data_IF_291721626882
#
_entry.id   IF_291721626882
#
_cell.length_a   1.000
_cell.length_b   1.000
_cell.length_c   1.000
_cell.angle_alpha   90.00
_cell.angle_beta   90.00
_cell.angle_gamma   90.00
#
_symmetry.space_group_name_H-M   'P 1'
#
loop_
_entity.id
_entity.type
_entity.pdbx_description
1 polymer ?
#
# COMPACT_ATOMS: atom_id res chain seq x y z
N UNK A 1 -104.49 -15.94 -15.27
CA UNK A 1 -105.17 -17.07 -15.35
C UNK A 1 -103.90 -17.16 -16.55
N UNK A 2 -102.66 -16.53 -17.00
CA UNK A 2 -102.03 -16.75 -18.48
C UNK A 2 -100.25 -16.71 -18.40
N UNK A 3 -99.82 -16.48 -16.86
CA UNK A 3 -98.34 -16.49 -16.68
C UNK A 3 -98.13 -18.01 -16.04
N UNK A 4 -98.27 -18.93 -16.04
CA UNK A 4 -98.28 -20.15 -15.17
C UNK A 4 -97.41 -21.32 -16.69
N UNK A 5 -97.98 -21.21 -17.82
CA UNK A 5 -97.40 -21.90 -18.66
C UNK A 5 -95.94 -21.65 -19.31
N UNK A 6 -95.47 -20.42 -19.43
CA UNK A 6 -94.17 -20.45 -19.75
C UNK A 6 -92.98 -20.68 -19.37
N UNK A 7 -92.82 -21.06 -17.94
CA UNK A 7 -91.76 -21.57 -17.10
C UNK A 7 -91.36 -23.01 -17.45
N UNK A 8 -92.34 -23.75 -17.87
CA UNK A 8 -92.05 -25.43 -18.00
C UNK A 8 -91.18 -25.39 -19.78
N UNK A 9 -91.78 -25.08 -20.26
CA UNK A 9 -91.07 -25.26 -21.49
C UNK A 9 -89.26 -25.17 -21.92
N UNK A 10 -89.39 -23.59 -20.65
CA UNK A 10 -87.59 -23.44 -21.15
C UNK A 10 -86.72 -24.43 -20.24
N UNK A 11 -87.26 -25.00 -19.24
CA UNK A 11 -86.48 -25.98 -18.17
C UNK A 11 -86.55 -26.86 -18.51
N UNK A 12 -87.24 -27.62 -19.55
CA UNK A 12 -87.24 -29.18 -20.53
C UNK A 12 -86.14 -28.99 -21.57
N UNK A 13 -85.69 -27.81 -22.46
CA UNK A 13 -85.09 -27.87 -23.47
C UNK A 13 -83.17 -27.73 -22.87
N UNK A 14 -83.70 -27.35 -21.75
CA UNK A 14 -82.09 -27.38 -20.99
C UNK A 14 -81.60 -28.75 -20.76
N UNK A 15 -82.46 -29.54 -20.14
CA UNK A 15 -82.34 -30.89 -19.38
C UNK A 15 -81.93 -31.87 -20.65
N UNK A 16 -82.74 -31.70 -22.03
CA UNK A 16 -82.47 -32.67 -22.70
C UNK A 16 -81.31 -32.32 -23.82
N UNK A 17 -80.27 -31.57 -23.33
CA UNK A 17 -79.15 -31.33 -24.49
C UNK A 17 -78.10 -31.75 -23.10
N UNK A 18 -78.62 -31.96 -22.34
CA UNK A 18 -77.20 -32.66 -21.50
C UNK A 18 -77.34 -34.47 -21.47
N UNK A 19 -78.34 -34.63 -21.90
CA UNK A 19 -78.59 -36.25 -21.91
C UNK A 19 -77.90 -36.80 -23.01
N UNK A 20 -77.63 -36.43 -24.57
CA UNK A 20 -77.46 -36.54 -26.01
C UNK A 20 -76.30 -37.27 -26.55
N UNK A 21 -75.06 -36.81 -25.83
CA UNK A 21 -73.89 -36.87 -26.32
C UNK A 21 -72.82 -37.16 -25.02
N UNK A 22 -73.20 -38.58 -24.35
CA UNK A 22 -72.19 -39.43 -23.58
C UNK A 22 -72.06 -40.91 -24.22
N UNK A 23 -71.39 -40.61 -25.60
CA UNK A 23 -70.85 -41.97 -26.58
C UNK A 23 -69.29 -41.08 -26.58
N UNK A 24 -68.54 -40.84 -26.14
CA UNK A 24 -67.31 -40.64 -26.80
C UNK A 24 -66.02 -39.98 -25.79
N UNK A 25 -66.63 -39.51 -24.81
CA UNK A 25 -65.47 -39.27 -23.57
C UNK A 25 -64.97 -40.15 -23.03
N UNK A 26 -63.62 -40.61 -23.93
CA UNK A 26 -63.11 -41.79 -22.95
C UNK A 26 -62.08 -41.37 -22.08
N UNK A 27 -61.63 -42.47 -21.20
CA UNK A 27 -60.84 -42.31 -20.32
C UNK A 27 -59.52 -40.85 -20.87
N UNK A 28 -59.41 -40.84 -22.04
CA UNK A 28 -58.10 -39.71 -22.23
C UNK A 28 -58.87 -38.41 -22.54
N UNK A 29 -59.38 -37.84 -22.11
CA UNK A 29 -60.18 -36.68 -22.61
C UNK A 29 -60.31 -36.31 -21.18
N UNK A 30 -61.01 -37.08 -19.61
CA UNK A 30 -60.50 -36.97 -18.39
C UNK A 30 -58.77 -37.02 -17.99
N UNK A 31 -57.76 -38.01 -18.57
CA UNK A 31 -56.69 -37.32 -18.08
C UNK A 31 -56.02 -35.79 -19.04
N UNK A 32 -56.65 -36.06 -20.27
CA UNK A 32 -56.19 -34.79 -20.38
C UNK A 32 -56.21 -34.01 -19.92
N UNK A 33 -57.47 -33.59 -19.44
CA UNK A 33 -58.26 -32.19 -18.46
C UNK A 33 -57.52 -32.30 -17.31
N UNK A 34 -57.48 -33.21 -16.67
CA UNK A 34 -56.76 -33.43 -15.61
C UNK A 34 -54.84 -32.77 -15.63
N UNK A 35 -54.30 -33.20 -16.30
CA UNK A 35 -53.10 -32.85 -17.07
C UNK A 35 -53.18 -31.25 -17.17
N UNK A 36 -54.22 -30.39 -18.03
CA UNK A 36 -53.74 -29.30 -18.43
C UNK A 36 -54.46 -28.53 -16.85
N UNK A 37 -55.64 -29.11 -16.07
CA UNK A 37 -55.57 -28.70 -14.91
C UNK A 37 -54.64 -28.27 -14.11
N UNK A 38 -53.43 -29.20 -14.12
CA UNK A 38 -52.27 -29.49 -13.34
C UNK A 38 -51.28 -28.42 -13.39
N UNK A 39 -51.02 -28.68 -14.46
CA UNK A 39 -50.12 -27.58 -15.19
C UNK A 39 -50.44 -25.97 -14.97
N UNK A 40 -52.29 -25.53 -15.18
CA UNK A 40 -52.53 -24.41 -14.95
C UNK A 40 -52.05 -24.39 -13.20
N UNK A 41 -52.74 -24.93 -12.65
CA UNK A 41 -52.73 -24.95 -10.67
C UNK A 41 -51.19 -24.71 -10.76
N UNK A 42 -50.46 -25.58 -10.69
CA UNK A 42 -48.96 -25.62 -10.70
C UNK A 42 -48.62 -23.97 -11.47
N UNK A 43 -49.24 -23.30 -12.89
CA UNK A 43 -48.72 -22.24 -12.64
C UNK A 43 -48.81 -21.24 -11.94
N UNK A 44 -50.75 -20.84 -11.58
CA UNK A 44 -50.73 -20.14 -10.17
C UNK A 44 -50.11 -20.34 -8.82
N UNK A 45 -49.95 -21.88 -8.43
CA UNK A 45 -49.31 -22.01 -7.13
C UNK A 45 -48.03 -20.95 -7.53
N UNK A 46 -47.56 -21.35 -8.47
CA UNK A 46 -45.90 -20.73 -8.02
C UNK A 46 -46.12 -19.18 -8.59
N UNK A 47 -47.61 -18.61 -9.14
CA UNK A 47 -47.13 -17.30 -9.10
C UNK A 47 -47.37 -16.48 -7.73
N UNK A 48 -48.28 -17.01 -7.17
CA UNK A 48 -48.58 -16.81 -5.78
C UNK A 48 -47.82 -17.09 -4.79
N UNK A 49 -46.63 -17.60 -5.05
CA UNK A 49 -45.69 -17.84 -3.66
C UNK A 49 -44.27 -17.33 -4.10
N UNK A 50 -44.31 -16.45 -5.77
CA UNK A 50 -43.34 -15.59 -5.81
C UNK A 50 -44.37 -13.77 -5.59
N UNK A 51 -45.51 -13.98 -6.19
CA UNK A 51 -45.74 -12.69 -5.45
C UNK A 51 -45.86 -12.63 -3.97
N UNK A 52 -46.62 -13.72 -2.94
CA UNK A 52 -45.53 -13.52 -1.63
C UNK A 52 -44.62 -13.21 -1.34
N UNK A 53 -43.83 -13.68 -1.90
CA UNK A 53 -42.25 -13.41 -1.54
C UNK A 53 -41.86 -11.90 -2.16
N UNK A 54 -42.07 -11.27 -3.45
CA UNK A 54 -42.37 -10.15 -3.17
C UNK A 54 -42.58 -9.05 -2.58
N UNK A 55 -44.15 -9.10 -2.03
CA UNK A 55 -44.71 -8.81 -0.68
C UNK A 55 -44.23 -8.52 0.32
N UNK A 56 -43.24 -9.50 0.73
CA UNK A 56 -42.38 -10.03 1.79
C UNK A 56 -41.31 -8.72 2.14
N UNK A 57 -40.71 -9.22 0.68
CA UNK A 57 -39.73 -8.36 0.08
C UNK A 57 -39.62 -6.67 0.66
N UNK A 58 -40.31 -6.54 -0.25
CA UNK A 58 -41.00 -5.25 0.04
C UNK A 58 -41.11 -4.32 1.25
N UNK A 59 -41.97 -5.68 1.76
CA UNK A 59 -42.60 -5.03 3.84
C UNK A 59 -40.77 -4.83 4.20
N UNK A 60 -40.00 -5.82 4.25
CA UNK A 60 -38.61 -5.66 4.84
C UNK A 60 -37.71 -4.55 4.22
N UNK A 61 -37.61 -4.24 2.88
CA UNK A 61 -37.25 -3.19 2.65
C UNK A 61 -37.84 -1.79 3.21
N UNK A 62 -38.96 -1.95 3.22
CA UNK A 62 -39.63 -0.39 4.12
C UNK A 62 -39.07 -0.61 5.78
N UNK A 63 -38.83 -1.48 6.43
CA UNK A 63 -38.18 -1.83 7.95
C UNK A 63 -36.62 -1.54 7.57
N UNK A 64 -36.00 -1.85 6.70
CA UNK A 64 -34.33 -1.62 6.43
C UNK A 64 -34.26 -0.10 6.10
N UNK A 65 -35.17 0.49 5.39
CA UNK A 65 -35.47 1.82 5.00
C UNK A 65 -35.88 2.96 6.70
N UNK A 66 -36.43 2.67 7.26
CA UNK A 66 -36.57 2.91 9.05
C UNK A 66 -35.76 2.67 9.63
N UNK A 67 -34.94 1.76 9.34
CA UNK A 67 -33.80 1.39 9.91
C UNK A 67 -32.76 1.95 9.74
N UNK A 68 -32.16 2.07 8.37
CA UNK A 68 -31.44 3.71 7.59
C UNK A 68 -31.95 5.05 8.26
N UNK A 69 -33.23 5.40 8.82
CA UNK A 69 -33.50 6.68 9.25
C UNK A 69 -32.98 7.02 10.32
N UNK A 70 -33.26 5.79 11.43
CA UNK A 70 -32.89 5.66 12.60
C UNK A 70 -31.24 5.96 12.74
N UNK A 71 -30.43 5.30 12.23
CA UNK A 71 -29.32 5.58 12.03
C UNK A 71 -28.66 6.62 11.93
N UNK A 72 -29.20 7.21 10.75
CA UNK A 72 -28.79 8.86 10.23
C UNK A 72 -29.01 9.43 11.20
N UNK A 73 -30.42 9.26 12.13
CA UNK A 73 -30.68 10.61 13.40
C UNK A 73 -29.57 10.30 14.59
N UNK A 74 -29.26 8.91 14.30
CA UNK A 74 -28.26 8.63 15.46
C UNK A 74 -26.77 9.03 15.29
N UNK A 75 -26.61 9.25 13.95
CA UNK A 75 -25.14 9.93 13.48
C UNK A 75 -25.61 11.13 13.54
N UNK A 76 -27.02 12.03 12.79
CA UNK A 76 -26.74 13.24 13.58
C UNK A 76 -26.59 13.89 15.04
N UNK A 77 -26.91 12.72 15.74
CA UNK A 77 -26.20 13.15 17.48
C UNK A 77 -24.94 13.18 17.69
N UNK A 78 -23.80 12.70 16.84
CA UNK A 78 -22.95 12.39 16.81
C UNK A 78 -21.77 14.01 16.46
N UNK A 79 -20.65 14.06 17.06
CA UNK A 79 -19.67 14.80 16.48
C UNK A 79 -19.04 14.39 15.07
N UNK A 80 -19.04 15.34 13.82
CA UNK A 80 -19.01 14.70 12.75
C UNK A 80 -17.93 14.17 12.00
N UNK A 81 -16.98 14.49 13.26
CA UNK A 81 -15.29 14.42 13.48
C UNK A 81 -15.41 12.64 13.94
N UNK A 82 -16.11 12.52 14.74
CA UNK A 82 -16.24 10.74 14.99
C UNK A 82 -17.01 9.64 14.33
N UNK A 83 -17.35 9.79 13.73
CA UNK A 83 -18.08 9.43 12.25
C UNK A 83 -17.34 8.73 11.94
N UNK A 84 -17.28 7.11 11.55
CA UNK A 84 -16.78 6.12 11.06
C UNK A 84 -17.65 5.42 9.88
N UNK A 85 -16.83 5.37 8.22
CA UNK A 85 -17.22 3.89 7.89
C UNK A 85 -17.80 2.75 8.57
N UNK A 86 -18.32 1.96 8.11
CA UNK A 86 -18.11 0.74 8.69
C UNK A 86 -18.02 -0.41 7.59
N UNK A 87 -17.85 -1.84 7.79
CA UNK A 87 -17.21 -2.93 6.68
C UNK A 87 -18.72 -3.97 6.81
N UNK A 88 -18.07 -4.95 5.68
CA UNK A 88 -18.80 -6.31 6.42
C UNK A 88 -18.32 -6.75 7.05
N UNK A 89 -17.17 -6.92 8.09
CA UNK A 89 -16.36 -7.50 8.85
C UNK A 89 -16.56 -6.75 10.20
N UNK A 90 -17.43 -4.92 10.37
CA UNK A 90 -17.73 -4.65 10.99
C UNK A 90 -18.84 -3.52 10.78
N UNK A 91 -20.58 -4.10 10.79
CA UNK A 91 -21.69 -3.45 10.85
C UNK A 91 -21.80 -2.38 11.55
N UNK A 92 -21.73 -1.18 11.17
CA UNK A 92 -22.85 -0.18 11.73
C UNK A 92 -23.72 -0.58 13.18
N UNK A 93 -24.69 -1.70 12.80
CA UNK A 93 -25.75 -2.23 14.02
C UNK A 93 -26.32 -3.80 12.90
N UNK A 94 -26.58 -4.54 14.11
CA UNK A 94 -27.79 -5.63 13.73
C UNK A 94 -28.49 -5.55 14.82
N UNK A 95 -30.15 -5.60 14.06
CA UNK A 95 -31.17 -6.31 14.52
C UNK A 95 -32.39 -7.03 13.97
N UNK A 96 -32.80 -7.95 14.61
CA UNK A 96 -33.82 -8.49 14.67
C UNK A 96 -34.56 -8.45 14.92
N UNK A 97 -35.65 -8.39 13.60
CA UNK A 97 -36.95 -8.16 13.83
C UNK A 97 -37.98 -9.73 12.87
N UNK A 98 -38.93 -10.09 13.68
CA UNK A 98 -39.85 -10.86 13.24
C UNK A 98 -39.15 -12.05 12.35
N UNK A 99 -37.81 -12.52 13.47
CA UNK A 99 -36.55 -13.59 12.62
C UNK A 99 -36.32 -13.58 11.76
N UNK A 100 -36.33 -11.68 10.96
CA UNK A 100 -35.47 -11.32 9.86
C UNK A 100 -34.32 -10.59 10.75
N UNK A 101 -32.75 -10.79 9.81
CA UNK A 101 -31.76 -10.37 10.65
C UNK A 101 -31.15 -9.26 9.30
N UNK A 102 -32.05 -7.81 9.93
CA UNK A 102 -31.18 -6.59 9.48
C UNK A 102 -29.65 -6.40 10.01
N UNK A 103 -28.87 -6.38 8.70
CA UNK A 103 -27.87 -5.61 8.92
C UNK A 103 -27.26 -4.14 8.27
N UNK A 104 -26.96 -3.43 8.93
CA UNK A 104 -26.68 -2.21 8.35
C UNK A 104 -25.29 -1.74 8.46
N UNK A 105 -25.23 -0.54 7.09
CA UNK A 105 -23.74 -0.70 6.74
C UNK A 105 -23.93 1.34 6.85
N UNK A 106 -22.68 1.78 6.99
CA UNK A 106 -23.23 3.06 6.67
C UNK A 106 -21.29 3.36 6.45
N UNK A 107 -21.12 4.42 5.29
CA UNK A 107 -19.87 4.79 4.83
C UNK A 107 -20.13 6.54 4.79
N UNK A 108 -18.69 6.86 5.02
CA UNK A 108 -18.61 8.48 5.06
C UNK A 108 -18.06 9.13 3.72
N UNK A 109 -17.66 10.38 3.79
CA UNK A 109 -17.18 10.81 2.90
C UNK A 109 -17.34 12.75 2.96
N UNK A 110 -16.10 13.32 3.56
CA UNK A 110 -15.99 14.63 3.44
C UNK A 110 -16.33 14.97 2.22
N UNK A 111 -17.24 16.29 1.99
CA UNK A 111 -17.62 16.53 0.62
C UNK A 111 -17.40 18.18 0.77
N UNK A 112 -16.96 18.89 -0.61
CA UNK A 112 -16.68 20.19 -1.19
C UNK A 112 -18.20 20.44 -1.73
N UNK A 113 -17.99 21.70 -1.83
CA UNK A 113 -19.31 22.58 -1.94
C UNK A 113 -19.74 22.29 -3.43
N UNK A 114 -19.13 21.53 -4.04
CA UNK A 114 -19.02 21.07 -5.35
C UNK A 114 -20.12 19.54 -4.99
N UNK A 115 -20.01 18.95 -4.12
CA UNK A 115 -20.62 17.47 -3.52
C UNK A 115 -20.17 16.41 -4.18
N UNK A 116 -18.48 16.88 -4.77
CA UNK A 116 -17.57 15.63 -4.91
C UNK A 116 -17.11 15.27 -3.36
N UNK A 117 -16.64 14.07 -3.63
CA UNK A 117 -16.15 13.24 -2.18
C UNK A 117 -14.84 13.62 -2.05
N UNK A 118 -14.22 14.35 -1.05
CA UNK A 118 -12.84 14.50 -1.00
C UNK A 118 -12.62 13.60 0.34
N UNK A 119 -11.15 13.02 0.53
CA UNK A 119 -10.22 12.42 1.83
C UNK A 119 -9.87 13.68 2.37
N UNK A 120 -10.07 13.34 3.46
CA UNK A 120 -8.99 14.19 4.72
C UNK A 120 -7.96 14.95 5.01
N UNK A 121 -7.19 14.77 3.06
CA UNK A 121 -6.24 15.39 3.32
C UNK A 121 -6.57 16.50 2.04
N UNK A 122 -7.33 16.33 1.28
CA UNK A 122 -7.36 17.64 0.12
C UNK A 122 -7.35 18.69 0.77
N UNK A 123 -6.42 19.30 0.16
CA UNK A 123 -5.99 20.94 0.13
C UNK A 123 -7.02 21.79 0.13
N UNK A 124 -8.03 21.86 0.13
CA UNK A 124 -9.27 22.81 -0.12
C UNK A 124 -9.73 22.93 0.97
N UNK A 125 -9.76 23.97 1.40
CA UNK A 125 -10.46 24.52 2.88
C UNK A 125 -12.03 24.74 2.92
N UNK A 126 -12.60 23.84 2.12
CA UNK A 126 -14.05 23.91 1.75
C UNK A 126 -14.84 22.47 2.50
N UNK A 127 -13.98 22.04 2.98
CA UNK A 127 -14.81 20.66 3.60
C UNK A 127 -16.41 21.28 4.42
N UNK A 128 -17.20 21.27 4.15
CA UNK A 128 -17.88 21.84 4.94
C UNK A 128 -19.12 20.98 5.04
N UNK A 129 -19.43 19.69 4.74
CA UNK A 129 -20.55 18.55 5.03
C UNK A 129 -19.73 17.30 4.72
N UNK A 130 -20.35 16.56 6.02
CA UNK A 130 -19.68 15.10 5.93
C UNK A 130 -21.03 14.87 4.47
N UNK A 131 -20.83 13.74 4.24
CA UNK A 131 -21.61 12.65 3.26
C UNK A 131 -21.92 11.64 4.29
N UNK A 132 -23.16 10.74 5.02
CA UNK A 132 -23.05 9.92 5.36
C UNK A 132 -24.11 8.86 4.32
N UNK A 133 -23.53 7.92 3.88
CA UNK A 133 -24.87 6.48 3.32
C UNK A 133 -24.62 5.60 4.50
N UNK A 134 -26.07 5.42 4.05
CA UNK A 134 -26.57 4.13 4.85
C UNK A 134 -26.70 2.95 3.89
N UNK A 135 -26.58 2.21 4.13
CA UNK A 135 -26.77 0.74 3.40
C UNK A 135 -27.66 -0.29 4.52
N UNK A 136 -28.76 -0.96 4.53
CA UNK A 136 -29.50 -1.87 5.09
C UNK A 136 -29.64 -3.13 4.24
N UNK A 137 -29.35 -3.92 4.78
CA UNK A 137 -29.03 -5.91 4.05
C UNK A 137 -30.10 -6.46 4.89
N UNK A 138 -30.52 -7.64 4.44
CA UNK A 138 -32.09 -8.42 5.44
C UNK A 138 -31.79 -10.02 4.85
N UNK A 139 -32.06 -11.06 5.36
CA UNK A 139 -31.18 -12.47 5.68
C UNK A 139 -32.69 -13.18 4.41
N UNK A 140 -33.19 -12.66 4.57
CA UNK A 140 -34.79 -13.16 3.42
C UNK A 140 -33.97 -12.18 2.15
N UNK A 141 -33.53 -11.06 2.17
CA UNK A 141 -33.44 -10.30 0.62
C UNK A 141 -33.47 -11.36 -0.44
N UNK A 142 -34.26 -11.04 -1.52
CA UNK A 142 -34.05 -11.83 -2.99
C UNK A 142 -32.73 -11.18 -3.69
N UNK A 143 -31.92 -12.06 -4.46
CA UNK A 143 -30.93 -12.04 -5.15
C UNK A 143 -30.97 -10.53 -6.08
N UNK A 144 -32.40 -10.51 -7.00
CA UNK A 144 -32.54 -9.20 -7.75
C UNK A 144 -33.25 -7.98 -6.99
N UNK A 145 -33.24 -7.60 -5.39
CA UNK A 145 -33.68 -6.43 -4.98
C UNK A 145 -32.37 -6.51 -4.53
N UNK A 146 -32.07 -4.67 -4.71
CA UNK A 146 -31.32 -3.96 -4.51
C UNK A 146 -30.81 -4.22 -2.39
N UNK A 147 -30.00 -3.24 -1.98
CA UNK A 147 -30.13 -3.18 -0.32
C UNK A 147 -30.91 -1.67 -0.57
N UNK A 148 -31.37 -1.81 0.52
CA UNK A 148 -32.01 -0.09 0.90
C UNK A 148 -31.05 0.82 1.70
N UNK A 149 -30.57 1.94 0.75
CA UNK A 149 -29.71 3.07 0.77
C UNK A 149 -30.31 3.86 1.07
N UNK A 150 -29.79 5.17 2.31
CA UNK A 150 -30.16 6.21 2.32
C UNK A 150 -29.11 7.52 2.71
N UNK A 151 -29.21 8.39 2.01
CA UNK A 151 -27.63 9.50 1.84
C UNK A 151 -28.44 10.29 2.63
N UNK A 152 -27.02 11.16 3.11
CA UNK A 152 -27.32 12.11 4.11
C UNK A 152 -26.24 13.02 4.28
N UNK A 153 -26.84 14.64 3.60
CA UNK A 153 -25.26 15.18 4.35
C UNK A 153 -25.33 15.94 5.88
N UNK A 154 -24.51 15.95 6.97
CA UNK A 154 -24.57 16.96 7.58
C UNK A 154 -23.24 17.80 7.74
N UNK A 155 -23.84 18.81 7.98
CA UNK A 155 -23.22 20.29 8.27
C UNK A 155 -22.20 19.85 10.03
N UNK A 156 -21.38 20.25 9.88
CA UNK A 156 -20.62 20.35 10.72
C UNK A 156 -21.07 21.37 12.02
N UNK A 157 -21.75 21.41 12.87
CA UNK A 157 -22.42 22.25 14.14
C UNK A 157 -21.34 23.50 14.67
N UNK A 158 -20.47 23.02 14.70
CA UNK A 158 -19.34 23.72 14.07
C UNK A 158 -18.38 24.45 13.19
N UNK A 159 -18.31 25.36 12.60
CA UNK A 159 -17.23 25.02 11.59
C UNK A 159 -15.93 24.74 11.94
N UNK A 160 -15.60 23.78 10.73
CA UNK A 160 -14.20 23.42 11.31
C UNK A 160 -12.96 24.92 11.83
N UNK A 161 -13.47 26.34 11.17
CA UNK A 161 -13.10 27.17 12.35
C UNK A 161 -13.88 27.54 13.02
N UNK A 162 -13.42 27.47 13.90
CA UNK A 162 -13.95 27.98 15.81
C UNK A 162 -13.20 29.54 15.37
N UNK A 163 -14.04 30.98 16.14
CA UNK A 163 -13.18 31.72 15.67
C UNK A 163 -11.97 32.08 16.47
N UNK A 164 -11.73 30.96 17.65
CA UNK A 164 -11.13 31.27 18.62
C UNK A 164 -9.62 30.08 18.55
N UNK A 165 -10.21 28.98 17.86
CA UNK A 165 -9.28 28.25 17.36
C UNK A 165 -9.55 26.90 16.13
N UNK A 166 -8.70 26.70 15.79
CA UNK A 166 -8.11 25.99 14.98
C UNK A 166 -8.64 23.74 15.15
N UNK A 167 -8.21 23.60 13.78
CA UNK A 167 -8.46 22.30 13.53
C UNK A 167 -7.17 21.09 12.74
N UNK A 168 -6.75 20.55 13.02
CA UNK A 168 -5.44 19.46 12.67
C UNK A 168 -6.22 18.39 12.20
N UNK A 169 -5.98 18.60 10.89
CA UNK A 169 -6.75 17.32 9.68
C UNK A 169 -5.28 16.59 9.43
N UNK A 170 -5.74 15.07 9.75
CA UNK A 170 -4.28 13.96 9.83
C UNK A 170 -4.52 13.01 8.61
N UNK A 171 -3.89 13.04 7.90
CA UNK A 171 -4.23 12.01 6.62
C UNK A 171 -2.54 10.89 6.79
N UNK A 172 -3.17 9.29 6.96
CA UNK A 172 -2.34 8.72 6.60
C UNK A 172 -2.38 7.61 5.95
N UNK A 173 -1.14 7.49 4.81
CA UNK A 173 -1.35 6.72 3.49
C UNK A 173 -0.76 5.77 3.41
N UNK A 174 -1.09 4.49 2.78
CA UNK A 174 -0.24 3.41 2.76
C UNK A 174 0.49 3.39 1.34
N UNK A 175 1.29 2.35 1.47
CA UNK A 175 2.04 2.01 0.02
C UNK A 175 1.47 1.85 -1.09
N UNK A 176 0.23 1.08 -0.97
CA UNK A 176 -0.76 0.80 -2.06
C UNK A 176 -1.66 2.32 -2.17
N UNK A 177 -1.67 3.69 -1.89
CA UNK A 177 -2.75 4.49 -1.63
C UNK A 177 -3.55 4.32 -0.67
N UNK A 178 -4.25 3.10 -0.19
CA UNK A 178 -5.08 3.17 1.19
C UNK A 178 -5.16 3.64 2.17
N UNK A 179 -6.22 4.02 3.35
CA UNK A 179 -6.04 4.59 4.24
C UNK A 179 -5.51 3.81 5.57
N UNK A 180 -4.40 3.69 6.16
CA UNK A 180 -3.85 3.87 7.51
C UNK A 180 -5.07 3.60 8.72
N UNK A 181 -5.74 2.62 8.68
CA UNK A 181 -6.86 2.57 9.91
C UNK A 181 -6.19 2.14 10.51
N UNK A 182 -6.95 2.92 12.18
CA UNK A 182 -6.60 2.23 13.43
C UNK A 182 -5.15 2.84 14.49
N UNK A 183 -4.38 3.22 12.96
CA UNK A 183 -3.44 4.28 13.43
C UNK A 183 -3.67 5.13 14.83
N UNK A 184 -2.90 4.85 16.22
CA UNK A 184 -2.50 5.68 17.34
C UNK A 184 -1.50 6.46 16.77
N UNK A 185 -1.93 7.97 17.23
CA UNK A 185 -1.08 9.08 16.19
C UNK A 185 -0.56 9.68 17.82
N UNK A 186 0.08 10.55 17.87
CA UNK A 186 0.68 11.59 18.92
C UNK A 186 0.89 12.85 18.37
N UNK A 187 0.43 14.43 19.13
CA UNK A 187 0.30 15.19 18.84
C UNK A 187 0.39 16.45 19.91
N UNK A 188 1.34 17.12 19.67
CA UNK A 188 2.20 17.85 20.91
C UNK A 188 2.58 19.50 20.67
N UNK A 189 2.00 20.30 21.78
CA UNK A 189 2.44 21.84 21.07
C UNK A 189 3.79 21.72 21.36
N UNK A 190 4.77 23.21 20.77
CA UNK A 190 6.13 23.52 21.19
C UNK A 190 6.32 23.32 22.56
N UNK A 191 5.86 23.83 23.32
CA UNK A 191 5.50 24.34 24.98
C UNK A 191 5.41 22.59 25.23
N UNK A 192 4.98 21.38 24.78
CA UNK A 192 4.81 19.83 25.57
C UNK A 192 3.79 19.46 25.61
N UNK A 193 2.77 20.55 25.40
CA UNK A 193 1.24 19.64 25.50
C UNK A 193 0.96 18.72 24.42
N UNK A 194 0.49 17.78 25.34
CA UNK A 194 -0.16 16.70 24.50
C UNK A 194 -1.35 17.05 24.23
N UNK A 195 -1.99 16.74 23.00
CA UNK A 195 -3.19 16.87 22.65
C UNK A 195 -3.64 15.62 22.62
N UNK A 196 -4.99 15.03 22.68
CA UNK A 196 -5.49 14.03 22.33
C UNK A 196 -6.02 13.85 20.93
N UNK A 197 -5.17 12.08 20.46
CA UNK A 197 -5.30 12.23 18.81
C UNK A 197 -6.20 10.85 18.34
N UNK A 198 -7.10 10.95 17.90
CA UNK A 198 -8.04 9.90 17.74
C UNK A 198 -7.39 8.84 17.11
N UNK A 199 -7.78 7.48 17.69
CA UNK A 199 -6.96 6.63 15.88
C UNK A 199 -8.03 7.01 14.58
N UNK A 200 -6.70 6.74 13.27
CA UNK A 200 -7.51 6.78 11.85
C UNK A 200 -8.50 6.38 11.91
N UNK A 201 -9.14 6.40 11.23
CA UNK A 201 -10.40 5.95 10.60
C UNK A 201 -9.89 4.75 9.53
N UNK A 202 -11.08 4.11 8.53
CA UNK A 202 -10.60 3.66 7.52
C UNK A 202 -10.00 4.19 6.49
N UNK A 203 -10.28 5.49 6.01
CA UNK A 203 -9.23 6.06 5.18
C UNK A 203 -8.40 6.34 5.61
N UNK A 204 -7.63 6.45 6.54
CA UNK A 204 -6.54 6.76 7.35
C UNK A 204 -6.81 8.49 7.89
N UNK A 205 -8.06 8.73 8.49
CA UNK A 205 -8.05 10.03 9.04
C UNK A 205 -8.31 10.52 10.18
N UNK A 206 -7.62 10.95 10.86
CA UNK A 206 -8.06 11.15 12.20
C UNK A 206 -8.01 12.79 12.28
N UNK A 207 -8.56 13.67 13.42
CA UNK A 207 -8.80 14.64 13.29
C UNK A 207 -8.91 15.43 14.78
N UNK A 208 -8.22 16.33 14.97
CA UNK A 208 -8.05 17.32 16.09
C UNK A 208 -8.61 18.66 15.58
N UNK A 209 -10.38 18.86 16.61
CA UNK A 209 -10.37 20.45 16.72
C UNK A 209 -10.20 20.98 18.53
N UNK A 210 -10.50 21.92 18.15
CA UNK A 210 -10.95 23.58 19.08
C UNK A 210 -9.12 23.53 19.55
N UNK A 211 -8.31 23.47 18.85
CA UNK A 211 -6.75 23.47 19.12
C UNK A 211 -5.97 25.17 18.99
N UNK A 212 -5.83 25.50 20.26
CA UNK A 212 -5.52 26.25 19.90
C UNK A 212 -4.50 27.47 19.13
N UNK A 213 -4.38 28.67 18.96
CA UNK A 213 -3.72 28.53 17.69
C UNK A 213 -2.02 28.68 18.08
N UNK A 214 -1.17 28.30 17.24
CA UNK A 214 0.46 27.79 17.98
C UNK A 214 0.67 26.39 16.75
N UNK A 215 1.94 26.60 17.42
CA UNK A 215 3.12 25.38 16.50
C UNK A 215 2.86 24.18 16.97
N UNK A 216 2.88 23.21 16.53
CA UNK A 216 2.48 21.43 17.31
C UNK A 216 3.39 20.48 15.92
N UNK A 217 3.81 19.42 16.70
CA UNK A 217 4.63 18.47 15.98
C UNK A 217 3.49 17.22 16.54
N UNK A 218 3.00 16.73 15.01
CA UNK A 218 2.45 15.44 14.83
C UNK A 218 3.41 14.09 14.45
N UNK A 219 3.29 13.13 14.98
CA UNK A 219 4.53 12.20 15.15
C UNK A 219 3.37 10.88 15.02
N UNK A 220 4.19 10.08 14.36
CA UNK A 220 3.60 8.50 13.58
C UNK A 220 4.66 8.33 14.40
N UNK A 221 4.98 7.44 15.13
CA UNK A 221 5.36 6.28 16.15
C UNK A 221 5.14 4.64 16.42
N UNK A 222 4.95 4.11 15.27
CA UNK A 222 4.58 2.88 15.24
C UNK A 222 6.02 1.87 15.09
N UNK A 223 6.04 0.50 15.59
CA UNK A 223 6.85 -0.04 15.88
C UNK A 223 6.84 -0.85 14.49
N UNK A 224 7.75 -1.49 13.48
CA UNK A 224 7.63 -2.06 12.51
C UNK A 224 7.00 -1.23 11.10
N UNK A 225 6.69 -0.09 11.73
CA UNK A 225 6.27 1.03 10.53
C UNK A 225 7.57 2.03 9.69
N UNK A 226 7.08 2.14 8.51
CA UNK A 226 8.29 2.82 7.82
C UNK A 226 7.36 4.10 7.19
N UNK A 227 8.46 5.50 7.12
CA UNK A 227 7.85 6.69 6.06
C UNK A 227 8.42 6.20 4.59
N UNK A 228 8.00 7.17 3.56
CA UNK A 228 8.72 7.24 2.14
C UNK A 228 10.14 7.33 2.42
N UNK A 229 10.69 7.80 3.48
CA UNK A 229 11.85 8.13 3.45
C UNK A 229 12.71 7.19 3.96
N UNK A 230 12.42 6.13 4.24
CA UNK A 230 12.54 4.93 5.16
C UNK A 230 12.79 4.92 7.08
N UNK A 231 12.78 5.94 7.07
CA UNK A 231 12.35 6.80 8.71
C UNK A 231 11.33 5.69 9.48
N UNK A 232 12.11 4.96 10.23
CA UNK A 232 11.02 3.73 11.52
C UNK A 232 10.51 4.62 12.49
N UNK A 233 10.95 5.39 13.09
CA UNK A 233 11.12 5.65 14.43
C UNK A 233 10.60 7.45 14.37
N UNK A 234 9.50 7.96 14.90
CA UNK A 234 9.19 9.17 15.68
C UNK A 234 9.44 10.17 14.15
N UNK A 235 8.26 9.62 12.88
CA UNK A 235 8.62 10.53 11.89
C UNK A 235 7.34 11.77 12.36
N UNK A 236 7.93 12.78 12.39
CA UNK A 236 7.40 14.28 12.73
C UNK A 236 7.02 14.91 11.20
N UNK A 237 5.90 15.79 11.37
CA UNK A 237 5.54 17.11 11.11
C UNK A 237 5.27 18.39 11.69
N UNK A 238 5.72 19.15 11.71
CA UNK A 238 5.47 20.62 12.29
C UNK A 238 4.21 21.28 11.38
N UNK A 239 3.50 21.89 12.32
CA UNK A 239 3.19 22.59 11.40
C UNK A 239 2.24 23.77 12.55
N UNK A 240 1.57 25.13 11.53
CA UNK A 240 1.26 25.87 12.49
C UNK A 240 -0.44 26.02 12.60
N UNK A 241 -0.84 26.11 13.70
CA UNK A 241 -2.41 26.27 13.60
C UNK A 241 -2.71 27.99 13.70
N UNK A 242 -3.50 28.74 13.20
CA UNK A 242 -3.94 29.79 13.24
C UNK A 242 -5.63 29.54 14.00
N UNK A 243 -6.03 31.06 14.51
CA UNK A 243 -7.61 30.83 14.87
C UNK A 243 -8.37 30.59 13.55
N UNK A 244 -9.19 29.83 13.27
CA UNK A 244 -10.30 29.95 12.68
C UNK A 244 -9.91 29.01 11.42
N UNK A 245 -8.69 28.80 11.34
CA UNK A 245 -7.55 27.85 10.49
C UNK A 245 -8.03 26.21 10.62
N UNK A 246 -8.26 24.95 9.60
CA UNK A 246 -8.28 23.94 9.20
C UNK A 246 -6.97 23.67 8.38
N UNK A 247 -5.65 23.06 9.31
CA UNK A 247 -4.49 22.81 8.68
C UNK A 247 -4.30 20.97 8.50
N UNK A 248 -4.15 20.81 7.23
CA UNK A 248 -3.97 19.49 7.01
C UNK A 248 -2.45 18.93 7.47
N UNK A 249 -2.06 18.14 7.47
CA UNK A 249 -1.20 16.96 7.79
C UNK A 249 -0.69 15.43 7.61
N UNK A 250 0.16 15.10 6.58
CA UNK A 250 0.01 13.87 5.78
C UNK A 250 0.84 12.92 5.98
N UNK A 251 1.00 12.17 6.22
CA UNK A 251 2.19 10.99 6.52
C UNK A 251 1.87 9.61 5.15
N UNK A 252 2.86 9.49 4.91
CA UNK A 252 3.18 8.17 3.86
C UNK A 252 3.26 7.45 4.86
N UNK A 253 2.60 6.34 5.42
CA UNK A 253 3.55 5.66 6.35
C UNK A 253 3.12 4.34 6.53
N UNK A 254 3.67 3.32 6.14
CA UNK A 254 3.00 1.51 6.14
C UNK A 254 4.11 0.70 7.31
N UNK A 255 3.40 -0.41 6.92
CA UNK A 255 3.92 -1.80 7.77
C UNK A 255 5.52 -1.88 6.79
N UNK A 256 6.25 -2.31 7.30
CA UNK A 256 8.08 -2.01 7.06
C UNK A 256 7.76 -3.46 5.75
N UNK A 257 8.46 -3.53 4.99
CA UNK A 257 8.96 -4.52 4.25
C UNK A 257 10.65 -4.59 4.52
N UNK A 258 10.87 -5.93 5.13
CA UNK A 258 12.07 -6.44 5.79
C UNK A 258 13.05 -6.92 4.68
N UNK A 259 13.92 -6.73 4.07
CA UNK A 259 14.49 -6.96 2.93
C UNK A 259 15.67 -7.78 3.74
N UNK A 260 16.04 -9.33 3.85
CA UNK A 260 17.25 -10.05 4.28
C UNK A 260 18.12 -9.47 3.36
N UNK A 261 19.11 -8.78 3.41
CA UNK A 261 20.25 -8.69 2.47
C UNK A 261 21.56 -9.35 2.60
N UNK A 262 22.24 -9.75 1.45
CA UNK A 262 23.57 -10.82 1.68
C UNK A 262 24.31 -9.69 0.89
N UNK A 263 25.66 -9.88 0.93
CA UNK A 263 26.71 -9.66 -0.16
C UNK A 263 27.62 -10.54 -0.73
N UNK A 264 26.67 -11.59 -1.35
CA UNK A 264 27.66 -12.57 -2.30
C UNK A 264 28.71 -12.15 -3.04
N UNK A 265 30.15 -12.60 -2.74
CA UNK A 265 31.27 -12.35 -3.44
C UNK A 265 31.53 -13.70 -4.28
N UNK A 266 31.13 -14.98 -3.92
CA UNK A 266 31.59 -15.91 -5.25
C UNK A 266 32.41 -16.63 -4.28
N UNK A 267 33.27 -15.68 -3.28
CA UNK A 267 34.53 -16.37 -2.69
C UNK A 267 34.60 -16.62 -1.33
N UNK A 268 35.27 -17.37 -0.75
CA UNK A 268 35.58 -17.84 0.56
C UNK A 268 36.25 -16.98 1.20
N UNK A 269 36.42 -16.60 2.88
CA UNK A 269 37.22 -16.09 3.96
C UNK A 269 37.30 -14.26 3.16
N UNK A 270 36.09 -13.78 2.48
CA UNK A 270 36.10 -12.13 2.10
C UNK A 270 36.07 -11.73 3.10
N UNK A 271 36.84 -10.67 3.16
CA UNK A 271 36.26 -9.57 4.56
C UNK A 271 35.99 -8.35 3.76
N UNK A 272 34.30 -7.31 4.37
CA UNK A 272 34.36 -6.41 3.87
C UNK A 272 34.40 -5.03 4.59
N UNK A 273 34.49 -4.14 4.01
CA UNK A 273 34.45 -2.63 4.75
C UNK A 273 33.60 -2.38 5.89
N UNK A 274 34.11 -1.79 7.14
CA UNK A 274 33.26 -1.23 7.83
C UNK A 274 32.46 -0.24 8.10
N UNK A 275 32.48 0.70 6.94
CA UNK A 275 32.06 1.66 6.32
C UNK A 275 31.42 1.57 4.82
N UNK A 276 31.33 0.21 4.50
CA UNK A 276 30.39 0.27 3.38
C UNK A 276 28.96 0.92 3.18
N UNK A 277 28.86 1.44 2.18
CA UNK A 277 27.53 2.20 2.08
C UNK A 277 27.00 1.50 0.84
N UNK A 278 25.57 1.09 0.93
CA UNK A 278 24.29 0.29 0.40
C UNK A 278 23.47 1.39 -0.17
N UNK A 279 23.36 1.77 -2.01
CA UNK A 279 22.30 2.46 -2.02
C UNK A 279 21.34 1.89 -2.42
N UNK A 280 20.09 2.18 -1.97
CA UNK A 280 19.02 1.83 -2.32
C UNK A 280 17.75 2.69 -3.19
N UNK A 281 17.15 2.14 -3.61
CA UNK A 281 16.22 2.61 -4.94
C UNK A 281 14.85 2.12 -5.36
N UNK A 282 13.58 2.50 -6.26
CA UNK A 282 13.14 2.12 -6.80
C UNK A 282 13.42 3.06 -8.10
N UNK A 283 12.65 2.33 -9.22
CA UNK A 283 12.84 3.33 -10.61
C UNK A 283 11.66 4.32 -10.56
N UNK A 284 11.16 4.41 -9.83
CA UNK A 284 10.31 5.71 -9.39
C UNK A 284 11.25 7.12 -8.24
N UNK A 285 12.49 6.21 -7.83
CA UNK A 285 13.07 7.45 -6.91
C UNK A 285 13.57 8.58 -8.14
N UNK A 286 13.86 9.74 -7.17
CA UNK A 286 14.59 11.05 -7.50
C UNK A 286 15.28 10.88 -6.37
N UNK A 287 16.75 11.27 -6.45
CA UNK A 287 17.95 11.36 -5.64
C UNK A 287 17.34 12.75 -5.08
N UNK A 288 18.04 12.49 -3.37
CA UNK A 288 19.20 11.58 -3.02
C UNK A 288 18.47 10.40 -2.67
N UNK A 289 19.16 9.18 -2.81
CA UNK A 289 18.46 7.82 -2.77
C UNK A 289 18.58 7.52 -1.11
N UNK A 290 18.10 6.83 -0.29
CA UNK A 290 18.08 6.23 0.59
C UNK A 290 19.45 5.29 0.88
N UNK A 291 20.45 5.33 1.64
CA UNK A 291 21.63 4.86 1.82
C UNK A 291 21.80 3.96 3.02
N UNK A 292 22.12 2.71 3.32
CA UNK A 292 22.89 1.86 4.41
C UNK A 292 24.25 2.11 4.61
N UNK A 293 24.64 2.45 6.03
CA UNK A 293 26.36 2.12 6.28
C UNK A 293 26.49 0.93 6.60
N UNK A 294 27.67 -0.02 6.69
CA UNK A 294 27.98 -1.62 7.14
C UNK A 294 27.62 -2.35 6.31
N UNK A 295 27.80 -3.40 6.02
CA UNK A 295 26.83 -4.50 6.04
C UNK A 295 25.91 -5.76 6.64
N UNK A 296 24.77 -4.75 6.57
CA UNK A 296 23.47 -5.10 7.19
C UNK A 296 22.95 -6.38 7.02
N UNK A 297 22.67 -7.54 7.69
CA UNK A 297 21.85 -8.40 7.37
C UNK A 297 20.34 -8.00 6.99
N UNK A 298 19.46 -6.96 7.16
CA UNK A 298 18.35 -7.09 7.22
C UNK A 298 18.28 -5.35 6.88
N UNK A 299 17.46 -5.21 6.11
CA UNK A 299 17.28 -3.57 5.75
C UNK A 299 15.61 -3.05 5.56
N UNK A 300 15.39 -2.20 6.44
CA UNK A 300 13.68 -1.94 6.40
C UNK A 300 13.33 -0.70 5.57
N UNK A 301 12.18 -1.31 4.51
CA UNK A 301 11.68 0.12 3.37
C UNK A 301 10.44 0.21 3.15
N UNK A 302 9.93 1.06 3.38
CA UNK A 302 8.62 1.75 2.57
C UNK A 302 8.63 0.45 1.86
N UNK A 303 7.27 -0.21 1.60
CA UNK A 303 6.64 -1.11 0.45
C UNK A 303 6.32 -0.47 -0.71
N UNK A 304 6.82 -1.05 -1.50
CA UNK A 304 7.11 -0.71 -3.45
C UNK A 304 6.70 -1.83 -4.04
N UNK A 305 5.34 -2.52 -3.83
CA UNK A 305 4.75 -3.27 -4.26
C UNK A 305 5.02 -3.11 -6.11
N UNK A 306 5.28 -2.36 -6.80
CA UNK A 306 5.05 -2.16 -8.18
C UNK A 306 6.08 -2.34 -9.00
N UNK A 307 7.38 -1.71 -8.02
CA UNK A 307 8.49 -0.98 -8.69
C UNK A 307 9.74 -2.12 -8.21
N UNK A 308 9.38 -2.69 -7.11
CA UNK A 308 10.45 -3.54 -6.50
C UNK A 308 11.55 -2.29 -5.95
N UNK A 309 12.56 -2.54 -5.21
CA UNK A 309 13.82 -2.01 -5.16
C UNK A 309 15.04 -3.11 -5.31
N UNK A 310 16.17 -1.95 -6.30
CA UNK A 310 17.08 -1.97 -6.17
C UNK A 310 18.26 -1.75 -5.09
N UNK A 311 19.28 -2.10 -4.87
CA UNK A 311 20.30 -2.18 -4.39
C UNK A 311 21.75 -2.56 -4.73
N UNK A 312 22.88 -1.38 -4.31
CA UNK A 312 23.89 -1.37 -5.57
C UNK A 312 25.07 -0.69 -4.16
N UNK A 313 25.92 -1.79 -4.15
CA UNK A 313 26.89 -1.67 -2.92
C UNK A 313 27.80 -0.41 -3.10
N UNK A 314 28.36 0.60 -3.03
CA UNK A 314 28.65 2.04 -3.32
C UNK A 314 27.65 2.84 -3.01
N UNK A 315 28.44 4.49 -2.94
CA UNK A 315 27.62 5.41 -2.81
C UNK A 315 26.95 6.05 -4.04
N UNK A 316 26.28 5.39 -4.33
CA UNK A 316 26.04 5.60 -6.16
C UNK A 316 25.23 7.22 -6.14
N UNK A 317 25.77 7.62 -7.39
CA UNK A 317 25.04 9.47 -7.17
C UNK A 317 25.59 10.05 -8.99
N UNK A 318 23.73 9.55 -9.36
CA UNK A 318 23.80 10.25 -10.60
C UNK A 318 24.18 11.75 -10.93
N UNK A 319 24.33 11.82 -12.33
CA UNK A 319 24.54 13.06 -12.51
C UNK A 319 23.33 13.94 -12.85
N UNK A 320 23.11 14.85 -11.24
CA UNK A 320 22.12 15.94 -11.61
C UNK A 320 22.92 17.19 -11.40
N UNK A 321 23.67 17.71 -12.34
CA UNK A 321 24.31 18.50 -12.81
C UNK A 321 25.01 19.65 -12.01
N UNK A 322 25.76 18.30 -11.21
CA UNK A 322 26.69 19.07 -9.93
C UNK A 322 27.88 17.63 -10.11
N UNK A 323 28.86 18.61 -9.23
CA UNK A 323 30.42 17.63 -9.05
C UNK A 323 30.43 16.50 -8.22
N UNK A 324 29.28 16.03 -7.55
CA UNK A 324 29.15 15.03 -6.66
C UNK A 324 28.47 13.67 -7.52
N UNK A 325 29.17 13.53 -8.88
CA UNK A 325 28.94 12.34 -9.27
C UNK A 325 28.95 11.33 -8.82
N UNK A 326 28.96 9.89 -9.17
CA UNK A 326 30.00 8.57 -8.80
C UNK A 326 28.97 7.20 -9.56
N UNK A 327 29.26 7.16 -10.35
CA UNK A 327 28.30 6.26 -11.66
C UNK A 327 28.96 4.80 -11.44
N UNK A 328 30.72 4.45 -11.12
CA UNK A 328 31.25 3.13 -11.08
C UNK A 328 30.05 2.40 -10.14
N UNK A 329 29.57 2.27 -9.31
CA UNK A 329 28.91 1.51 -8.19
C UNK A 329 28.20 0.55 -9.44
N UNK A 330 27.23 0.96 -10.07
CA UNK A 330 26.38 1.10 -10.77
C UNK A 330 26.57 0.38 -12.03
N UNK A 331 26.17 -1.36 -11.87
CA UNK A 331 26.08 -2.00 -13.23
C UNK A 331 25.85 -1.55 -14.36
N UNK A 332 24.47 -0.40 -14.13
CA UNK A 332 23.62 0.08 -15.01
C UNK A 332 24.11 0.90 -15.95
N UNK A 333 25.40 2.02 -15.25
CA UNK A 333 26.08 2.88 -16.34
C UNK A 333 27.69 2.52 -16.57
N UNK A 334 27.83 1.11 -16.95
CA UNK A 334 28.71 0.35 -17.65
C UNK A 334 28.51 -0.19 -19.06
N UNK A 335 28.36 0.85 -19.94
CA UNK A 335 28.23 0.86 -21.17
C UNK A 335 29.09 -0.20 -22.42
N UNK A 336 28.64 -0.99 -22.66
CA UNK A 336 29.03 -2.10 -23.94
C UNK A 336 30.27 -1.13 -24.30
N UNK A 337 31.83 -2.42 -24.39
CA UNK A 337 32.46 -1.97 -25.61
C UNK A 337 33.74 -2.80 -25.12
N UNK A 338 35.35 -2.26 -25.50
CA UNK A 338 36.05 -3.39 -24.99
C UNK A 338 36.92 -2.55 -24.13
N UNK A 339 37.32 -3.62 -23.02
CA UNK A 339 38.35 -3.42 -22.07
C UNK A 339 39.30 -4.92 -21.63
N UNK A 340 40.63 -4.56 -21.52
CA UNK A 340 41.44 -5.93 -21.37
C UNK A 340 41.64 -6.40 -22.41
N UNK A 341 41.10 -6.13 -23.85
CA UNK A 341 40.91 -6.91 -24.95
C UNK A 341 39.80 -7.79 -25.52
N UNK A 342 39.08 -7.69 -24.58
CA UNK A 342 37.92 -8.37 -24.48
C UNK A 342 36.77 -7.43 -25.00
N UNK A 343 35.86 -7.49 -25.90
CA UNK A 343 34.23 -7.45 -25.88
C UNK A 343 33.27 -7.53 -24.88
N UNK A 344 33.21 -6.77 -24.21
CA UNK A 344 31.51 -6.44 -22.95
C UNK A 344 30.64 -6.22 -23.64
N UNK A 345 29.56 -6.79 -23.09
CA UNK A 345 28.28 -6.25 -23.40
C UNK A 345 27.88 -5.36 -21.92
N UNK A 346 26.69 -4.83 -22.31
CA UNK A 346 26.35 -3.32 -21.52
C UNK A 346 26.27 -4.04 -20.13
N UNK A 347 26.56 -3.37 -18.90
CA UNK A 347 26.10 -3.92 -17.45
C UNK A 347 24.77 -3.84 -17.61
N UNK A 348 24.32 -4.85 -16.05
CA UNK A 348 22.75 -5.38 -16.12
C UNK A 348 22.90 -4.92 -14.85
N UNK A 349 21.43 -4.28 -14.37
CA UNK A 349 21.41 -4.33 -12.87
C UNK A 349 20.50 -5.56 -12.31
N UNK A 350 20.89 -6.01 -10.89
CA UNK A 350 20.07 -7.11 -10.49
C UNK A 350 18.51 -7.00 -10.79
N UNK A 351 17.70 -7.27 -10.92
CA UNK A 351 16.60 -7.62 -11.05
C UNK A 351 16.01 -7.09 -9.33
N UNK A 352 15.00 -6.05 -9.53
CA UNK A 352 14.57 -4.89 -8.41
C UNK A 352 14.19 -6.69 -7.57
N UNK A 353 13.79 -6.32 -6.24
CA UNK A 353 13.22 -6.86 -5.15
C UNK A 353 11.68 -6.55 -4.97
N UNK A 354 10.47 -7.34 -4.85
CA UNK A 354 9.34 -7.01 -4.98
C UNK A 354 8.89 -6.11 -3.00
N UNK A 355 8.84 -5.55 -2.78
CA UNK A 355 8.72 -5.30 -1.46
C UNK A 355 6.75 -5.07 -1.04
N UNK A 356 6.39 -6.01 -0.62
CA UNK A 356 5.50 -6.10 -0.06
C UNK A 356 5.60 -5.75 1.84
N UNK A 357 4.20 -5.05 2.04
CA UNK A 357 4.28 -4.72 3.48
C UNK A 357 4.50 -5.93 4.24
N UNK A 358 4.82 -6.19 5.46
CA UNK A 358 4.98 -7.05 6.71
C UNK A 358 5.85 -8.23 5.35
N UNK A 359 6.29 -8.41 4.69
CA UNK A 359 7.53 -9.40 4.39
C UNK A 359 9.05 -9.30 4.40
N UNK A 360 9.33 -10.19 4.17
CA UNK A 360 11.04 -10.36 4.63
C UNK A 360 11.53 -10.74 2.94
N UNK A 361 11.61 -10.42 2.08
CA UNK A 361 12.20 -11.01 1.04
C UNK A 361 13.76 -10.84 0.85
N UNK A 362 14.88 -11.98 0.25
CA UNK A 362 15.68 -12.32 0.29
C UNK A 362 16.72 -11.08 -0.90
N UNK A 363 17.37 -10.50 -1.11
CA UNK A 363 18.45 -9.62 -1.88
C UNK A 363 19.96 -9.99 -1.65
N UNK A 364 20.46 -10.35 -2.95
CA UNK A 364 21.75 -10.06 -2.86
C UNK A 364 22.74 -9.01 -3.47
N UNK A 365 23.13 -7.90 -2.99
CA UNK A 365 24.27 -6.98 -3.22
C UNK A 365 24.91 -7.28 -3.63
N UNK A 366 24.89 -7.06 -5.26
CA UNK A 366 26.18 -7.33 -6.20
C UNK A 366 27.70 -6.72 -5.52
N UNK A 367 28.87 -7.16 -5.38
CA UNK A 367 29.98 -6.68 -5.46
C UNK A 367 31.30 -7.38 -6.09
N UNK A 368 32.53 -7.29 -6.02
CA UNK A 368 34.01 -7.46 -6.64
C UNK A 368 34.66 -8.09 -5.49
N UNK A 369 35.32 -8.84 -6.10
CA UNK A 369 36.81 -9.06 -4.75
C UNK A 369 38.25 -8.46 -5.53
N UNK A 370 39.10 -8.14 -4.50
CA UNK A 370 40.27 -7.68 -4.92
C UNK A 370 40.88 -8.30 -3.81
N UNK A 371 42.09 -9.23 -4.41
CA UNK A 371 43.18 -9.39 -3.10
C UNK A 371 44.34 -8.04 -3.47
N UNK A 372 44.41 -8.20 -1.86
CA UNK A 372 45.32 -7.20 -1.97
C UNK A 372 46.53 -7.93 -1.42
N UNK A 373 48.14 -7.59 -2.03
CA UNK A 373 49.42 -8.12 -1.75
C UNK A 373 50.34 -7.08 -1.08
N UNK A 374 51.25 -7.42 -0.63
CA UNK A 374 52.42 -6.56 0.05
C UNK A 374 51.85 -6.24 1.27
N UNK A 375 50.86 -6.78 2.09
CA UNK A 375 50.85 -6.51 4.11
C UNK A 375 51.88 -7.93 4.71
N UNK A 376 52.59 -6.72 5.97
CA UNK A 376 53.55 -7.72 6.41
C UNK A 376 52.50 -8.51 6.86
N UNK A 377 53.13 -9.85 7.41
CA UNK A 377 52.54 -11.51 7.63
C UNK A 377 52.00 -11.10 9.16
N UNK A 378 52.67 -10.32 9.91
CA UNK A 378 52.06 -10.12 11.56
C UNK A 378 51.44 -9.11 11.73
N UNK A 379 50.22 -9.03 12.53
CA UNK A 379 50.07 -7.39 12.77
C UNK A 379 48.38 -7.65 12.50
N UNK A 380 47.71 -6.70 12.74
CA UNK A 380 46.67 -5.94 12.57
C UNK A 380 46.67 -4.80 11.91
N UNK A 381 45.73 -4.79 10.85
CA UNK A 381 46.44 -3.38 9.92
C UNK A 381 44.76 -3.00 9.47
N UNK A 382 44.80 -1.70 9.37
CA UNK A 382 43.74 -1.08 8.55
C UNK A 382 44.16 -0.81 7.23
N UNK A 383 43.43 -1.45 6.37
CA UNK A 383 43.36 -1.55 5.09
C UNK A 383 42.69 -0.13 4.38
N UNK A 384 42.87 0.75 3.34
CA UNK A 384 41.95 1.45 3.02
C UNK A 384 42.07 1.79 1.52
N UNK A 385 40.79 1.58 1.04
CA UNK A 385 40.52 1.12 -0.62
C UNK A 385 40.04 2.23 -0.67
N UNK A 386 40.51 3.40 -1.65
CA UNK A 386 39.82 4.63 -2.30
C UNK A 386 39.96 4.68 -3.85
N UNK A 387 38.90 5.16 -4.64
CA UNK A 387 38.60 4.92 -5.93
C UNK A 387 39.65 5.71 -6.64
N UNK A 388 40.28 5.45 -7.30
CA UNK A 388 41.23 5.71 -8.15
C UNK A 388 41.04 6.07 -9.51
N UNK A 389 41.47 6.74 -10.68
CA UNK A 389 41.34 6.95 -11.51
C UNK A 389 40.67 5.93 -12.52
N UNK A 390 39.53 6.63 -13.18
CA UNK A 390 38.67 5.47 -13.66
C UNK A 390 39.26 4.68 -15.05
N UNK A 391 39.39 3.47 -15.38
CA UNK A 391 39.91 2.17 -15.86
C UNK A 391 39.12 2.10 -17.08
N UNK A 392 39.48 1.78 -18.48
CA UNK A 392 38.85 1.46 -19.62
C UNK A 392 37.62 0.72 -19.37
N UNK A 393 36.19 1.84 -19.09
CA UNK A 393 35.27 1.47 -19.61
C UNK A 393 34.61 1.43 -17.82
N UNK A 394 34.87 1.94 -16.90
CA UNK A 394 34.83 2.36 -15.68
C UNK A 394 34.08 3.98 -15.69
N UNK A 395 32.75 3.97 -15.57
CA UNK A 395 31.82 5.10 -15.29
C UNK A 395 32.89 6.19 -14.57
N UNK A 396 33.26 6.08 -14.10
CA UNK A 396 34.02 6.85 -12.90
C UNK A 396 33.18 7.18 -11.75
N UNK A 397 34.03 8.09 -10.50
CA UNK A 397 33.52 9.15 -9.89
C UNK A 397 34.13 10.12 -9.23
N UNK A 398 33.79 10.62 -9.76
CA UNK A 398 33.69 12.54 -9.87
C UNK A 398 34.35 12.61 -8.16
N UNK A 399 33.33 12.90 -7.43
CA UNK A 399 33.61 12.15 -5.89
C UNK A 399 34.15 11.14 -5.64
N UNK A 400 35.32 10.80 -5.13
CA UNK A 400 36.16 9.60 -4.87
C UNK A 400 35.54 9.14 -3.86
N UNK A 401 35.40 7.67 -3.82
CA UNK A 401 34.73 6.83 -2.08
C UNK A 401 35.98 6.10 -2.11
N UNK A 402 35.81 6.02 -0.41
CA UNK A 402 36.83 5.60 0.67
C UNK A 402 36.14 4.38 0.94
N UNK A 403 36.88 3.14 1.74
CA UNK A 403 36.25 1.67 2.61
C UNK A 403 37.54 1.63 3.56
N UNK A 404 37.48 1.23 4.51
CA UNK A 404 38.23 1.06 5.30
C UNK A 404 37.78 -0.62 5.93
N UNK A 405 38.81 -1.39 6.13
CA UNK A 405 39.28 -3.00 6.19
C UNK A 405 39.94 -3.02 7.36
N UNK A 406 39.78 -3.65 8.26
CA UNK A 406 40.68 -4.35 9.44
C UNK A 406 40.93 -5.55 9.13
N UNK A 407 42.41 -5.98 8.92
CA UNK A 407 43.19 -7.26 8.41
C UNK A 407 44.05 -7.70 9.73
N UNK A 408 43.57 -8.99 9.72
CA UNK A 408 44.23 -9.45 10.24
C UNK A 408 45.36 -10.94 10.26
N UNK A 409 46.79 -10.92 10.49
CA UNK A 409 47.35 -12.16 10.03
C UNK A 409 47.33 -12.87 8.73
N UNK A 410 47.45 -11.55 7.12
CA UNK A 410 47.11 -12.13 6.45
C UNK A 410 47.66 -11.42 5.29
N UNK A 411 48.32 -11.66 4.81
CA UNK A 411 49.53 -11.33 3.41
C UNK A 411 48.68 -11.03 2.47
N UNK A 412 47.73 -11.20 1.96
CA UNK A 412 47.10 -11.53 0.86
C UNK A 412 45.38 -11.13 0.99
N UNK A 413 44.89 -10.25 2.12
CA UNK A 413 43.37 -10.97 2.12
C UNK A 413 42.87 -10.27 0.46
N UNK A 414 42.07 -11.25 0.73
CA UNK A 414 40.29 -10.77 0.12
C UNK A 414 39.22 -9.63 0.14
N UNK A 415 39.15 -8.46 -0.19
CA UNK A 415 38.62 -7.78 0.20
C UNK A 415 37.19 -7.46 -0.56
N UNK A 416 35.93 -7.37 -0.39
CA UNK A 416 34.64 -7.44 -1.26
C UNK A 416 34.61 -5.81 -1.34
N UNK A 417 34.74 -4.74 -2.51
CA UNK A 417 34.42 -3.90 -2.72
C UNK A 417 33.43 -3.80 -3.68
N UNK A 418 32.41 -2.41 -3.83
CA UNK A 418 31.80 -2.13 -5.09
C UNK A 418 32.45 -1.91 -6.29
N UNK A 419 31.39 -2.45 -7.01
CA UNK A 419 32.08 -1.82 -8.75
C UNK A 419 33.01 -0.49 -9.08
N UNK A 420 33.70 -0.52 -9.48
CA UNK A 420 35.06 0.53 -10.04
C UNK A 420 36.47 0.14 -9.68
N UNK A 421 37.39 1.34 -10.04
CA UNK A 421 38.66 1.39 -10.31
C UNK A 421 39.23 1.75 -9.06
N UNK A 422 39.78 0.65 -8.06
CA UNK A 422 40.56 1.05 -6.32
C UNK A 422 41.78 0.74 -6.93
N UNK A 423 42.41 1.52 -5.84
CA UNK A 423 43.62 1.92 -5.28
C UNK A 423 43.51 1.45 -3.58
N UNK A 424 44.53 0.40 -3.21
CA UNK A 424 44.56 -0.07 -1.95
C UNK A 424 45.99 0.50 -1.19
N UNK A 425 45.92 0.84 0.02
CA UNK A 425 47.12 1.46 0.66
C UNK A 425 46.84 0.51 2.29
N UNK A 426 47.38 0.58 3.51
CA UNK A 426 47.49 0.66 4.86
C UNK A 426 48.30 1.40 5.79
N UNK A 427 47.57 1.77 6.92
CA UNK A 427 48.09 2.68 7.59
C UNK A 427 49.47 2.11 8.43
N UNK A 428 50.26 2.32 8.54
CA UNK A 428 51.77 2.13 9.19
C UNK A 428 51.59 2.53 10.78
N UNK A 429 52.28 2.11 11.41
CA UNK A 429 52.98 2.49 12.47
C UNK A 429 52.87 4.64 12.47
N UNK A 430 52.60 5.70 12.93
CA UNK A 430 52.79 6.81 13.12
C UNK A 430 51.96 7.93 11.79
N UNK A 431 50.92 6.61 11.56
CA UNK A 431 49.98 7.45 10.27
C UNK A 431 50.48 7.36 9.19
N UNK A 432 51.82 7.02 8.80
CA UNK A 432 52.26 6.87 7.43
C UNK A 432 51.10 6.07 6.63
N UNK A 433 51.21 5.72 5.28
CA UNK A 433 50.38 5.30 4.45
C UNK A 433 51.25 4.47 3.51
N UNK A 434 51.07 3.28 3.16
CA UNK A 434 51.32 2.74 2.39
C UNK A 434 50.78 1.95 1.27
N UNK A 435 51.69 1.84 0.05
CA UNK A 435 50.51 1.39 -1.06
C UNK A 435 50.32 -0.03 -1.00
N UNK A 436 49.28 -0.64 -1.40
CA UNK A 436 49.38 -2.52 -2.05
C UNK A 436 48.98 -2.61 -3.46
N UNK A 437 49.51 -4.01 -4.30
CA UNK A 437 48.97 -4.18 -4.90
C UNK A 437 48.32 -4.90 -4.80
N UNK A 438 46.85 -4.52 -5.84
CA UNK A 438 45.64 -5.30 -6.04
C UNK A 438 46.04 -6.08 -7.25
N UNK A 439 44.60 -7.18 -7.36
CA UNK A 439 44.25 -7.89 -8.42
C UNK A 439 43.11 -8.25 -8.09
N UNK A 440 41.72 -7.67 -8.87
CA UNK A 440 41.02 -8.60 -9.12
C UNK A 440 40.84 -9.60 -9.19
N UNK A 441 40.17 -10.47 -8.41
CA UNK A 441 39.80 -12.16 -8.62
C UNK A 441 38.18 -12.31 -8.99
N UNK A 442 37.53 -11.45 -8.96
CA UNK A 442 36.33 -11.21 -9.39
C UNK A 442 35.94 -10.30 -10.30
N UNK A 443 35.55 -10.42 -11.55
CA UNK A 443 34.44 -8.92 -12.55
C UNK A 443 36.42 -8.84 -13.38
N UNK A 444 37.42 -8.92 -13.03
CA UNK A 444 38.79 -9.05 -13.55
C UNK A 444 38.85 -8.99 -15.36
N UNK A 445 37.84 -8.32 -16.18
CA UNK A 445 37.97 -7.92 -17.05
C UNK A 445 39.29 -6.33 -17.91
N UNK A 446 39.44 -6.01 -17.08
CA UNK A 446 40.07 -4.76 -17.68
C UNK A 446 41.39 -4.88 -16.94
N UNK A 447 42.40 -4.58 -17.53
CA UNK A 447 43.85 -4.27 -17.55
C UNK A 447 43.85 -2.91 -16.49
N UNK A 448 44.20 -2.98 -15.23
CA UNK A 448 44.30 -2.16 -14.49
C UNK A 448 45.91 -1.73 -14.25
N UNK A 449 45.74 0.33 -14.26
CA UNK A 449 47.13 0.95 -14.00
C UNK A 449 48.07 0.33 -12.75
N UNK A 450 49.13 0.38 -12.85
CA UNK A 450 49.52 -0.31 -12.09
C UNK A 450 49.81 0.22 -10.53
N UNK A 451 49.08 -0.87 -9.81
CA UNK A 451 48.54 -0.73 -8.64
C UNK A 451 47.15 -0.39 -8.02
N UNK A 452 46.43 -0.42 -9.14
CA UNK A 452 44.87 -0.59 -9.05
C UNK A 452 44.62 -1.60 -9.51
N UNK A 453 43.35 -2.17 -9.25
CA UNK A 453 42.43 -3.06 -9.23
C UNK A 453 41.11 -2.88 -9.96
N UNK A 454 40.49 -3.19 -10.92
CA UNK A 454 38.72 -2.34 -11.89
C UNK A 454 37.79 -3.55 -11.80
N UNK A 455 36.67 -3.70 -10.74
CA UNK A 455 35.75 -4.36 -10.47
C UNK A 455 34.71 -4.02 -11.58
N UNK A 456 34.60 -4.78 -12.98
CA UNK A 456 33.68 -4.40 -13.99
C UNK A 456 32.45 -5.69 -14.36
N UNK A 457 31.38 -4.86 -13.78
CA UNK A 457 30.26 -6.02 -13.54
C UNK A 457 30.05 -6.65 -14.88
N UNK A 458 30.39 -6.21 -16.10
CA UNK A 458 30.24 -6.48 -17.61
C UNK A 458 30.03 -7.91 -17.35
N UNK A 459 29.72 -8.48 -18.63
CA UNK A 459 29.75 -10.01 -18.84
C UNK A 459 30.18 -10.09 -20.43
N UNK A 460 31.08 -10.89 -20.87
CA UNK A 460 31.93 -11.46 -21.94
C UNK A 460 31.05 -11.57 -22.73
N UNK A 461 30.94 -11.14 -24.79
CA UNK A 461 29.67 -11.21 -25.54
C UNK A 461 30.13 -12.35 -25.73
#
# INVERSE_FOLDING_TARGET
MIWLRNARLRAQRVAARVAADDTGLGIVEVVVAMVIFALIAVGVAQGLVISSKIAGDAQSRAVALNLNSAQLDYVRTQSPYSVQSSSKTSPSSTMQIDGITYTTFQTVAWTDTSGADRSCGAVDSSFQLLRVRVETIWSTQLQTTPAATSDALISADNTIKDPGNGTIFIKVTKSDGSGYANLQLSAKSTGGIALTVPKTNTDGCAFITGVAPGSYTVTADVTGNVDRKHQKTSVSQVLNVTAGSAVPVSFDYDVDTSVNTSYPTGQSNVIYPTDLVTTWFTSADIPPYYTVSGTPSRVDLFPAAKVGYTAIAGAFAPAQGAATTCLSPDPGNWDAGSAGGKNLLDGVRQDPVTALPNTSPSYGVPMGVVQATGLPSNGTYTVVATSAAAGPGDPGCATGQKYTFTVKNNNSPKLALPYGTWSLSYGGLLGLSFPLSAQALTNAYSTSPAGTATLDPRSAS
#
